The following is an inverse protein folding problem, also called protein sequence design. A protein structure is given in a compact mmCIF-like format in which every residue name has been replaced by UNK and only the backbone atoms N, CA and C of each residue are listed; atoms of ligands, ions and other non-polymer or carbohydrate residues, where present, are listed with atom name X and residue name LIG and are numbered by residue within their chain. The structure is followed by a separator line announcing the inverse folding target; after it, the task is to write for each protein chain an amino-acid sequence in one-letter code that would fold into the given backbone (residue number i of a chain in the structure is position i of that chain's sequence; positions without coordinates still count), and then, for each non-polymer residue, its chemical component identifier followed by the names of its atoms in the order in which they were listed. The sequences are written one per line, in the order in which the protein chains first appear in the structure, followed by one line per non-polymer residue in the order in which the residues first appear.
data_IF_031734889128
#
_entry.id   IF_031734889128
#
_cell.length_a   1.000
_cell.length_b   1.000
_cell.length_c   1.000
_cell.angle_alpha   90.00
_cell.angle_beta   90.00
_cell.angle_gamma   90.00
#
_symmetry.space_group_name_H-M   'P 1'
#
loop_
_entity.id
_entity.type
_entity.pdbx_description
1 polymer ?
#
# COMPACT_ATOMS: atom_id res chain seq x y z
N UNK A 1 -22.98 6.33 -14.15
CA UNK A 1 -22.74 5.77 -13.13
C UNK A 1 -21.53 6.79 -12.71
N UNK A 2 -21.72 7.58 -11.69
CA UNK A 2 -21.04 8.51 -10.99
C UNK A 2 -19.48 7.78 -10.97
N UNK A 3 -18.92 7.78 -10.99
CA UNK A 3 -17.20 7.82 -11.19
C UNK A 3 -16.98 8.61 -10.01
N UNK A 4 -16.22 8.40 -8.88
CA UNK A 4 -15.55 8.73 -7.52
C UNK A 4 -14.50 8.69 -7.34
N UNK A 5 -14.06 9.47 -8.07
CA UNK A 5 -12.30 8.93 -7.87
C UNK A 5 -11.36 9.56 -6.39
N UNK A 6 -10.95 8.33 -5.92
CA UNK A 6 -10.63 8.65 -4.80
C UNK A 6 -9.28 8.66 -4.73
N UNK A 7 -8.34 9.34 -3.82
CA UNK A 7 -6.99 9.06 -3.65
C UNK A 7 -6.41 8.45 -2.62
N UNK A 8 -5.12 7.99 -2.70
CA UNK A 8 -4.65 6.98 -1.68
C UNK A 8 -3.40 6.35 -2.17
N UNK A 9 -2.56 5.43 -2.02
CA UNK A 9 -1.40 4.83 -2.44
C UNK A 9 -1.98 3.31 -2.32
N UNK A 10 -1.00 3.36 -3.49
CA UNK A 10 -1.27 1.53 -4.64
C UNK A 10 0.26 1.17 -4.13
N UNK A 11 0.78 0.01 -3.36
CA UNK A 11 1.66 -0.62 -3.49
C UNK A 11 1.44 -2.46 -4.28
N UNK A 12 3.05 -2.14 -4.44
CA UNK A 12 2.81 -3.86 -5.16
C UNK A 12 4.32 -4.13 -4.47
N UNK A 13 3.92 -5.57 -4.13
CA UNK A 13 5.41 -6.27 -3.48
C UNK A 13 4.98 -7.66 -4.42
N UNK A 14 6.60 -7.83 -4.72
CA UNK A 14 7.55 -8.93 -5.60
C UNK A 14 8.33 -9.93 -4.69
N UNK A 15 8.39 -11.11 -4.27
CA UNK A 15 8.84 -12.02 -3.76
C UNK A 15 10.55 -12.63 -4.79
N UNK A 16 10.89 -11.65 -4.38
CA UNK A 16 12.24 -11.99 -5.20
C UNK A 16 12.96 -13.36 -4.71
N UNK A 17 13.68 -14.00 -5.61
CA UNK A 17 13.97 -15.54 -5.50
C UNK A 17 12.83 -16.54 -5.63
N UNK A 18 11.76 -16.52 -5.86
CA UNK A 18 10.56 -17.20 -6.01
C UNK A 18 10.97 -18.45 -6.74
N UNK A 19 11.19 -18.33 -7.99
CA UNK A 19 11.24 -19.33 -8.79
C UNK A 19 12.25 -19.89 -8.57
N UNK A 20 13.75 -19.62 -8.52
CA UNK A 20 14.97 -19.97 -8.18
C UNK A 20 14.75 -21.22 -6.85
N UNK A 21 13.85 -20.44 -6.13
CA UNK A 21 13.56 -21.79 -4.77
C UNK A 21 12.81 -23.08 -5.30
N UNK A 22 12.18 -22.38 -5.73
CA UNK A 22 10.97 -23.84 -6.27
C UNK A 22 11.26 -24.75 -7.47
N UNK A 23 12.75 -24.23 -7.69
CA UNK A 23 13.21 -25.42 -8.65
C UNK A 23 14.36 -25.91 -7.55
N UNK A 24 14.69 -25.36 -6.64
CA UNK A 24 15.71 -26.19 -5.91
C UNK A 24 15.32 -27.04 -5.20
N UNK A 25 14.28 -26.42 -4.44
CA UNK A 25 13.69 -27.36 -3.24
C UNK A 25 12.53 -28.60 -3.84
N UNK A 26 12.42 -29.88 -2.84
CA UNK A 26 11.54 -30.77 -3.03
C UNK A 26 10.14 -30.16 -3.29
N UNK A 27 9.76 -29.72 -4.73
CA UNK A 27 8.56 -29.16 -5.31
C UNK A 27 7.29 -29.14 -4.11
N UNK A 28 7.10 -30.19 -2.94
CA UNK A 28 5.98 -30.64 -2.26
C UNK A 28 6.05 -29.66 -0.99
N UNK A 29 7.51 -29.54 -0.10
CA UNK A 29 8.01 -28.92 0.44
C UNK A 29 8.16 -27.65 0.26
N UNK A 30 8.59 -27.16 -0.69
CA UNK A 30 8.45 -25.78 -0.87
C UNK A 30 7.60 -25.30 -1.29
N UNK A 31 6.34 -25.72 -1.90
CA UNK A 31 5.42 -25.05 -2.09
C UNK A 31 4.52 -24.46 -0.49
N UNK A 32 4.59 -25.67 0.40
CA UNK A 32 4.14 -25.69 1.48
C UNK A 32 4.63 -24.29 2.56
N UNK A 33 6.03 -23.83 2.28
CA UNK A 33 6.83 -23.08 2.66
C UNK A 33 6.79 -21.89 1.98
N UNK A 34 6.07 -21.65 0.80
CA UNK A 34 6.32 -20.48 -0.19
C UNK A 34 4.27 -19.55 0.34
N UNK A 35 3.39 -20.96 0.79
CA UNK A 35 2.20 -20.46 0.90
C UNK A 35 2.16 -20.17 2.51
N UNK A 36 2.70 -20.82 3.61
CA UNK A 36 2.57 -20.34 4.65
C UNK A 36 3.48 -18.25 4.93
N UNK A 37 4.08 -18.18 4.30
CA UNK A 37 4.71 -17.19 3.98
C UNK A 37 4.14 -15.92 3.72
N UNK A 38 3.78 -16.19 2.22
CA UNK A 38 2.70 -15.68 1.73
C UNK A 38 1.39 -15.43 2.76
N UNK A 39 0.99 -16.40 3.68
CA UNK A 39 0.15 -15.94 4.41
C UNK A 39 0.28 -15.35 5.58
N UNK A 40 1.03 -15.48 6.03
CA UNK A 40 2.03 -14.48 7.28
C UNK A 40 1.81 -12.48 6.38
N UNK A 41 2.71 -12.83 5.14
CA UNK A 41 2.66 -11.47 4.76
C UNK A 41 1.36 -10.55 4.19
N UNK A 42 0.24 -11.53 3.73
CA UNK A 42 -1.01 -11.16 3.95
C UNK A 42 -1.83 -11.03 4.87
N UNK A 43 -1.67 -11.72 6.14
CA UNK A 43 -2.34 -11.39 7.10
C UNK A 43 -1.76 -10.16 7.87
N UNK A 44 -0.71 -9.75 7.82
CA UNK A 44 -0.16 -8.36 8.48
C UNK A 44 -0.45 -7.16 7.43
N UNK A 45 -0.42 -7.72 6.06
CA UNK A 45 -1.07 -6.03 4.80
C UNK A 45 -2.67 -5.98 5.33
N UNK A 46 -3.29 -7.36 5.49
CA UNK A 46 -4.65 -7.04 5.72
C UNK A 46 -5.20 -5.68 6.91
N UNK A 47 -4.16 -5.94 7.49
CA UNK A 47 -4.54 -4.80 9.17
C UNK A 47 -4.38 -2.86 8.19
N UNK A 48 -3.50 -3.07 7.04
CA UNK A 48 -3.26 -1.54 6.57
C UNK A 48 -3.54 -0.77 5.24
N UNK A 49 -3.95 -2.60 4.61
CA UNK A 49 -3.97 -2.11 3.21
C UNK A 49 -5.41 -3.09 2.58
N UNK A 50 -6.12 -2.56 1.66
CA UNK A 50 -6.87 -3.96 1.18
C UNK A 50 -6.18 -4.36 -0.06
N UNK A 51 -6.26 -5.37 0.20
CA UNK A 51 -5.43 -6.52 -1.04
C UNK A 51 -6.38 -6.67 -2.22
N UNK A 52 -6.06 -5.97 -3.57
CA UNK A 52 -6.41 -6.30 -4.99
C UNK A 52 -6.61 -7.23 -5.36
N UNK A 53 -5.36 -7.99 -5.42
CA UNK A 53 -4.68 -8.83 -6.49
C UNK A 53 -3.75 -9.65 -5.42
N UNK A 54 -4.02 -11.14 -5.57
CA UNK A 54 -2.37 -12.15 -5.33
C UNK A 54 -2.16 -12.98 -6.85
N UNK A 55 -1.54 -12.41 -7.48
CA UNK A 55 -1.16 -13.93 -8.75
C UNK A 55 0.64 -13.93 -8.36
N UNK A 56 0.59 -15.50 -8.00
CA UNK A 56 1.91 -16.31 -7.45
C UNK A 56 2.55 -15.76 -6.79
N UNK A 57 3.81 -15.05 -6.27
CA UNK A 57 5.05 -14.33 -5.93
C UNK A 57 4.50 -12.44 -5.28
N UNK A 58 3.97 -12.27 -6.77
CA UNK A 58 3.55 -10.93 -6.22
C UNK A 58 2.07 -10.17 -5.70
N UNK A 59 1.81 -9.20 -4.89
CA UNK A 59 0.82 -8.80 -4.31
C UNK A 59 0.59 -7.39 -4.75
N UNK A 60 -1.02 -7.20 -5.12
CA UNK A 60 -1.40 -5.71 -5.63
C UNK A 60 -1.85 -5.53 -4.51
N UNK A 61 -1.95 -4.55 -4.00
CA UNK A 61 -2.99 -3.27 -2.40
C UNK A 61 -3.31 -1.91 -2.60
N UNK A 62 -4.08 -1.70 -2.08
CA UNK A 62 -4.38 -0.38 -2.12
C UNK A 62 -4.75 0.32 -0.93
N UNK A 63 -4.82 1.67 -0.40
CA UNK A 63 -5.37 2.52 0.57
C UNK A 63 -5.61 3.82 0.47
N UNK A 64 -6.98 3.76 0.58
CA UNK A 64 -7.57 5.09 0.25
C UNK A 64 -6.80 5.68 1.07
N UNK A 65 -6.60 7.09 1.10
CA UNK A 65 -6.45 8.57 2.05
C UNK A 65 -7.36 9.46 2.26
N UNK A 66 -8.26 9.45 2.93
CA UNK A 66 -8.94 10.61 3.15
C UNK A 66 -8.30 12.03 3.60
N UNK A 67 -7.88 12.75 2.06
CA UNK A 67 -7.27 14.18 2.29
C UNK A 67 -8.55 15.23 2.62
N UNK A 68 -8.18 16.15 3.94
CA UNK A 68 -9.40 17.34 3.93
C UNK A 68 -9.09 18.03 3.03
N UNK A 69 -10.02 18.53 2.37
CA UNK A 69 -9.81 19.34 1.12
C UNK A 69 -9.11 20.41 1.49
N UNK A 70 -10.01 20.87 2.90
CA UNK A 70 -9.54 22.30 3.47
C UNK A 70 -8.49 22.69 4.45
N UNK A 71 -7.67 21.55 4.30
CA UNK A 71 -6.16 21.81 5.43
C UNK A 71 -5.22 22.38 4.33
N UNK A 72 -5.24 22.42 3.01
CA UNK A 72 -4.47 23.52 2.45
C UNK A 72 -4.72 24.64 2.65
N UNK A 73 -5.63 25.80 2.86
CA UNK A 73 -5.86 27.16 3.17
C UNK A 73 -6.01 27.72 4.75
N UNK A 74 -4.65 27.48 4.80
CA UNK A 74 -4.43 28.40 5.79
C UNK A 74 -3.63 29.72 5.27
N UNK A 75 -4.30 30.91 4.34
CA UNK A 75 -3.26 31.91 4.11
C UNK A 75 -3.26 32.49 5.37
N UNK A 76 -1.83 33.04 5.36
CA UNK A 76 -1.04 33.39 6.24
C UNK A 76 -1.56 35.14 6.34
N UNK A 77 -3.03 35.38 6.68
CA UNK A 77 -3.49 36.58 6.60
C UNK A 77 -3.44 37.03 8.29
N UNK A 78 -2.01 37.53 7.96
CA UNK A 78 -1.53 38.49 9.51
C UNK A 78 -2.06 39.85 8.50
N UNK A 79 -2.82 40.91 8.98
CA UNK A 79 -3.17 42.06 9.10
C UNK A 79 -1.86 43.15 9.52
N UNK A 80 -1.31 43.67 8.55
CA UNK A 80 -0.96 45.47 8.49
C UNK A 80 -0.72 45.76 10.31
N UNK A 81 0.11 46.04 10.63
CA UNK A 81 0.96 47.06 11.22
C UNK A 81 1.78 47.75 10.69
N UNK A 82 1.42 48.80 10.40
CA UNK A 82 2.95 49.78 10.00
C UNK A 82 2.54 50.98 10.93
N UNK A 83 3.24 51.56 11.68
CA UNK A 83 3.45 52.69 12.45
C UNK A 83 3.63 52.28 13.94
N UNK A 84 4.85 52.51 14.52
CA UNK A 84 5.21 53.56 15.51
C UNK A 84 6.80 53.05 15.45
N UNK A 85 8.06 53.46 15.16
CA UNK A 85 8.88 54.81 15.45
C UNK A 85 9.87 54.58 13.90
#
# INVERSE_FOLDING_TARGET
MNSRTQQGYLLLADISGYTSFLTEAELDHAREIIADLLEVITARLRSLVTIAKLEGDAVFTYRAVFFPRFAILKPFARPILRMLY
#
